data_IF_877406489439
#
_entry.id   IF_877406489439
#
_cell.length_a   1.000
_cell.length_b   1.000
_cell.length_c   1.000
_cell.angle_alpha   90.00
_cell.angle_beta   90.00
_cell.angle_gamma   90.00
#
_symmetry.space_group_name_H-M   'P 1'
#
loop_
_entity.id
_entity.type
_entity.pdbx_description
1 polymer ?
#
# COMPACT_ATOMS: atom_id res chain seq x y z
N UNK A 1 -5.73 46.97 92.11
CA UNK A 1 -4.87 44.88 91.81
C UNK A 1 -5.32 44.50 90.02
N UNK A 2 -4.27 44.09 89.77
CA UNK A 2 -4.01 44.36 88.25
C UNK A 2 -5.07 42.78 87.47
N UNK A 3 -5.26 43.07 86.38
CA UNK A 3 -5.73 42.08 84.92
C UNK A 3 -5.97 42.64 84.02
N UNK A 4 -4.44 43.14 83.04
CA UNK A 4 -4.17 41.93 81.97
C UNK A 4 -4.72 41.84 80.50
N UNK A 5 -4.71 42.63 79.72
CA UNK A 5 -5.26 42.55 78.58
C UNK A 5 -4.45 41.16 77.99
N UNK A 6 -5.09 40.18 77.03
CA UNK A 6 -4.91 39.50 76.25
C UNK A 6 -5.25 39.61 74.99
N UNK A 7 -4.51 40.01 73.87
CA UNK A 7 -4.68 40.12 72.94
C UNK A 7 -4.49 38.45 72.23
N UNK A 8 -5.93 38.04 71.28
CA UNK A 8 -5.96 36.85 70.58
C UNK A 8 -5.25 37.39 69.22
N UNK A 9 -4.18 36.66 68.99
CA UNK A 9 -4.21 36.74 67.32
C UNK A 9 -4.96 34.97 66.98
N UNK A 10 -5.66 35.52 66.03
CA UNK A 10 -5.76 34.71 65.45
C UNK A 10 -5.52 34.28 64.09
N UNK A 11 -4.82 33.46 63.74
CA UNK A 11 -3.52 32.96 62.51
C UNK A 11 -4.69 32.00 61.61
N UNK A 12 -5.06 32.43 60.47
CA UNK A 12 -5.55 32.28 59.58
C UNK A 12 -4.97 30.71 59.01
N UNK A 13 -5.82 29.92 58.62
CA UNK A 13 -5.21 28.13 57.81
C UNK A 13 -4.86 28.81 56.84
N UNK A 14 -4.53 28.54 55.40
CA UNK A 14 -4.57 28.81 53.59
C UNK A 14 -4.14 27.18 54.18
N UNK A 15 -5.70 26.35 53.74
CA UNK A 15 -5.82 25.18 53.20
C UNK A 15 -5.09 25.19 51.86
N UNK A 16 -4.06 24.68 51.49
CA UNK A 16 -3.45 24.49 50.39
C UNK A 16 -4.01 22.78 49.81
N UNK A 17 -4.59 23.06 48.90
CA UNK A 17 -5.08 22.28 47.73
C UNK A 17 -4.20 21.05 47.01
N UNK A 18 -3.83 19.95 48.10
CA UNK A 18 -2.99 19.08 46.73
C UNK A 18 -3.09 19.50 45.52
N UNK A 19 -2.38 20.06 44.64
CA UNK A 19 -1.85 20.26 43.37
C UNK A 19 -2.21 18.68 42.54
N UNK A 20 -2.98 18.30 41.78
CA UNK A 20 -3.16 17.18 41.35
C UNK A 20 -2.07 16.81 41.01
N UNK A 21 -2.25 15.33 41.29
CA UNK A 21 -0.78 14.74 40.04
C UNK A 21 -1.15 14.40 38.73
N UNK A 22 -0.43 15.49 37.32
CA UNK A 22 -0.32 15.64 36.38
C UNK A 22 -0.27 14.45 36.19
N UNK A 23 -1.27 13.07 36.08
CA UNK A 23 -1.44 12.22 35.19
C UNK A 23 -0.81 12.62 33.99
N UNK A 24 0.31 12.55 33.35
CA UNK A 24 0.83 12.89 31.88
C UNK A 24 0.34 11.33 31.66
N UNK A 25 -0.79 11.55 31.11
CA UNK A 25 -1.25 10.80 29.93
C UNK A 25 -0.36 10.06 28.81
N UNK A 26 1.30 9.55 29.22
CA UNK A 26 1.47 9.08 27.45
C UNK A 26 0.40 8.43 27.10
N UNK A 27 -0.07 9.62 26.21
CA UNK A 27 -0.53 8.39 24.91
C UNK A 27 0.70 7.58 24.10
N UNK A 28 0.47 5.96 24.67
CA UNK A 28 1.01 5.26 23.77
C UNK A 28 0.54 5.54 22.31
N UNK A 29 1.11 5.93 21.74
CA UNK A 29 1.44 5.94 20.48
C UNK A 29 1.29 4.51 19.99
N UNK A 30 -0.07 4.24 20.11
CA UNK A 30 -0.53 2.70 19.60
C UNK A 30 -0.21 2.66 18.02
N UNK A 31 0.92 2.71 17.76
CA UNK A 31 1.39 2.19 16.31
C UNK A 31 0.46 0.84 15.99
N UNK A 32 -0.44 0.77 15.06
CA UNK A 32 -1.13 -0.14 14.58
C UNK A 32 0.03 -0.99 14.29
N UNK A 33 -0.11 -2.43 14.70
CA UNK A 33 0.51 -3.70 14.36
C UNK A 33 1.26 -3.99 13.12
N UNK A 34 2.02 -3.48 12.76
CA UNK A 34 2.56 -4.44 10.85
C UNK A 34 2.44 -5.79 11.25
N UNK A 35 2.10 -6.53 10.12
CA UNK A 35 1.77 -7.86 9.73
C UNK A 35 2.44 -8.24 9.16
N UNK A 36 2.71 -7.28 7.52
CA UNK A 36 3.53 -7.23 6.58
C UNK A 36 4.31 -6.32 6.51
N UNK A 37 6.02 -5.97 6.23
CA UNK A 37 6.71 -5.23 6.39
C UNK A 37 7.56 -5.05 5.05
N UNK A 38 6.84 -4.07 3.77
CA UNK A 38 7.15 -4.35 2.59
C UNK A 38 8.37 -2.93 1.79
N UNK A 39 8.29 -2.43 3.27
CA UNK A 39 9.34 -1.20 3.02
C UNK A 39 11.16 -1.44 3.41
N UNK A 40 11.71 -1.01 1.69
CA UNK A 40 13.12 -1.24 1.37
C UNK A 40 13.84 -0.39 2.41
N UNK A 41 14.73 -1.53 2.98
CA UNK A 41 15.32 -1.09 3.98
C UNK A 41 16.97 0.04 3.27
N UNK A 42 17.38 1.17 4.16
CA UNK A 42 18.37 2.21 3.53
C UNK A 42 19.73 0.64 2.79
N UNK A 43 19.59 -0.40 3.20
CA UNK A 43 21.19 -0.84 2.57
C UNK A 43 20.43 -2.40 1.67
N UNK A 44 19.49 -2.30 2.02
CA UNK A 44 19.39 -3.20 0.21
C UNK A 44 19.60 -3.18 -0.74
N UNK A 45 19.91 -4.32 -1.82
CA UNK A 45 20.65 -4.19 -3.00
C UNK A 45 19.39 -4.69 -3.62
N UNK A 46 19.78 -5.01 -4.99
CA UNK A 46 18.77 -5.56 -5.97
C UNK A 46 18.39 -7.10 -5.98
N UNK A 47 19.37 -7.28 -5.43
CA UNK A 47 20.01 -8.73 -5.90
C UNK A 47 19.38 -9.30 -4.22
N UNK A 48 18.96 -8.89 -3.14
CA UNK A 48 18.09 -9.18 -2.43
C UNK A 48 17.15 -10.03 -2.78
N UNK A 49 16.24 -9.34 -3.78
CA UNK A 49 15.25 -9.90 -4.08
C UNK A 49 15.30 -10.96 -5.70
N UNK A 50 16.08 -11.25 -5.32
CA UNK A 50 16.32 -12.29 -6.16
C UNK A 50 16.50 -14.03 -5.06
N UNK A 51 16.66 -13.64 -3.78
CA UNK A 51 16.58 -14.75 -3.05
C UNK A 51 15.40 -14.65 -1.67
N UNK A 52 15.04 -15.93 -1.55
CA UNK A 52 14.08 -15.91 -0.41
C UNK A 52 14.66 -15.08 0.98
N UNK A 53 14.30 -14.28 1.26
CA UNK A 53 14.86 -13.46 2.42
C UNK A 53 16.35 -12.99 2.20
N UNK A 54 16.20 -12.66 0.78
CA UNK A 54 17.60 -12.02 0.76
C UNK A 54 18.18 -10.53 1.71
N UNK A 55 19.21 -10.38 2.09
CA UNK A 55 19.78 -9.33 2.27
C UNK A 55 19.13 -9.71 3.91
N UNK A 56 18.49 -10.89 4.61
CA UNK A 56 18.22 -11.35 5.64
C UNK A 56 16.56 -10.03 6.15
N UNK A 57 15.86 -10.09 4.96
CA UNK A 57 14.90 -8.47 4.82
C UNK A 57 13.73 -9.17 4.22
N UNK A 58 14.08 -9.35 2.34
CA UNK A 58 13.27 -9.24 1.58
C UNK A 58 11.92 -10.29 1.80
N UNK A 59 10.77 -9.48 1.98
CA UNK A 59 9.33 -9.81 2.23
C UNK A 59 8.76 -10.46 1.18
N UNK A 60 9.05 -10.69 -0.34
CA UNK A 60 8.64 -10.85 -1.55
C UNK A 60 9.02 -12.37 -1.67
N UNK A 61 8.47 -12.89 -3.13
CA UNK A 61 8.31 -13.93 -3.63
C UNK A 61 9.50 -13.93 -4.75
N UNK A 62 10.96 -14.20 -4.90
CA UNK A 62 11.33 -14.26 -5.84
C UNK A 62 11.45 -14.57 -7.17
N UNK A 63 10.90 -15.71 -6.95
CA UNK A 63 10.44 -17.33 -8.70
C UNK A 63 9.46 -16.73 -9.04
N UNK A 64 8.39 -16.11 -8.54
CA UNK A 64 6.97 -15.86 -9.43
C UNK A 64 6.63 -14.50 -9.77
N UNK A 65 5.76 -14.67 -10.74
CA UNK A 65 4.24 -13.59 -11.24
C UNK A 65 6.12 -12.64 -12.03
N UNK A 66 6.69 -12.82 -12.26
CA UNK A 66 7.85 -11.99 -13.57
C UNK A 66 8.09 -12.71 -14.96
N UNK A 67 8.94 -12.10 -15.78
CA UNK A 67 9.44 -12.82 -17.25
C UNK A 67 10.11 -14.19 -16.33
N UNK A 68 9.92 -15.17 -17.15
CA UNK A 68 10.53 -16.07 -17.01
C UNK A 68 11.93 -16.62 -16.79
N UNK A 69 12.64 -15.71 -17.57
CA UNK A 69 14.19 -15.58 -17.87
C UNK A 69 14.43 -13.98 -17.83
N UNK A 70 14.13 -13.68 -16.96
CA UNK A 70 14.87 -12.31 -15.66
C UNK A 70 13.97 -12.59 -14.08
N UNK A 71 15.38 -12.43 -13.64
CA UNK A 71 15.81 -11.90 -12.27
C UNK A 71 14.72 -10.61 -11.90
N UNK A 72 14.20 -10.43 -10.31
CA UNK A 72 14.08 -9.12 -9.82
C UNK A 72 15.09 -7.75 -9.48
N UNK A 73 16.08 -8.47 -9.89
CA UNK A 73 17.65 -7.43 -9.87
C UNK A 73 17.35 -6.89 -11.39
N UNK A 74 17.11 -7.44 -12.26
CA UNK A 74 16.97 -7.18 -13.59
C UNK A 74 15.76 -6.10 -13.50
N UNK A 75 14.56 -6.24 -13.00
CA UNK A 75 13.18 -5.75 -13.56
C UNK A 75 13.09 -4.15 -12.49
N UNK A 76 13.96 -4.48 -11.11
CA UNK A 76 13.52 -3.59 -9.50
C UNK A 76 14.75 -2.32 -10.12
N UNK A 77 14.48 -1.32 -9.88
CA UNK A 77 15.56 -0.57 -10.13
C UNK A 77 15.04 -0.09 -8.43
N UNK A 78 16.20 1.10 -7.58
CA UNK A 78 16.34 1.44 -6.66
C UNK A 78 16.33 3.34 -7.12
N UNK A 79 15.81 4.05 -7.15
CA UNK A 79 15.72 5.07 -8.07
C UNK A 79 15.96 6.48 -7.19
N UNK A 80 16.67 7.36 -7.15
CA UNK A 80 16.54 8.66 -6.89
C UNK A 80 15.86 9.45 -6.47
N UNK A 81 14.86 9.58 -5.85
CA UNK A 81 13.38 10.30 -5.55
C UNK A 81 13.81 11.53 -4.49
N UNK A 82 13.35 12.87 -5.07
CA UNK A 82 13.42 14.07 -3.88
C UNK A 82 13.18 14.13 -2.95
N UNK A 83 12.19 13.52 -2.63
CA UNK A 83 11.70 13.07 -1.34
C UNK A 83 10.97 11.71 -1.47
N UNK A 84 11.05 11.61 -0.06
CA UNK A 84 10.54 10.07 0.34
C UNK A 84 9.30 9.81 0.35
N UNK A 85 8.37 8.80 0.18
CA UNK A 85 6.86 8.83 0.67
C UNK A 85 6.77 8.78 1.81
N UNK A 86 5.87 9.31 1.82
CA UNK A 86 5.22 9.88 3.44
C UNK A 86 5.26 8.63 4.54
N UNK A 87 5.46 7.11 4.19
CA UNK A 87 5.51 5.93 4.94
C UNK A 87 6.73 5.43 4.98
N UNK A 88 8.08 5.56 3.73
CA UNK A 88 9.55 5.44 3.98
C UNK A 88 9.94 6.42 4.77
N UNK A 89 9.33 7.49 5.44
CA UNK A 89 10.12 8.82 5.88
C UNK A 89 10.60 8.42 7.23
N UNK A 90 9.82 7.93 7.75
CA UNK A 90 10.24 7.39 9.46
C UNK A 90 10.98 5.85 9.40
N UNK A 91 10.86 4.88 8.47
CA UNK A 91 11.55 3.98 8.83
C UNK A 91 13.25 4.15 7.57
N UNK A 92 13.04 5.38 6.65
CA UNK A 92 14.52 5.83 5.74
C UNK A 92 14.28 4.89 5.24
N UNK A 93 13.14 3.98 4.34
CA UNK A 93 12.81 3.64 3.31
C UNK A 93 13.82 4.09 1.86
N UNK A 94 13.90 3.21 1.28
CA UNK A 94 14.20 3.54 -0.08
C UNK A 94 12.92 3.01 -1.23
N UNK A 95 12.57 4.33 -1.82
CA UNK A 95 11.76 3.79 -2.79
C UNK A 95 11.89 2.24 -3.93
N UNK A 96 11.20 1.96 -4.56
CA UNK A 96 11.28 0.67 -5.43
C UNK A 96 10.73 0.94 -6.52
N UNK A 97 11.18 0.99 -7.75
CA UNK A 97 10.60 0.87 -9.01
C UNK A 97 10.48 -0.34 -9.59
N UNK A 98 9.16 -0.64 -9.76
CA UNK A 98 8.80 -1.89 -11.01
C UNK A 98 8.64 -1.48 -12.18
N UNK A 99 9.82 -2.17 -12.85
CA UNK A 99 9.91 -2.26 -14.60
C UNK A 99 9.24 -2.97 -15.19
N UNK A 100 8.47 -2.89 -16.80
CA UNK A 100 8.24 -3.69 -17.21
C UNK A 100 9.15 -3.59 -18.78
N UNK A 101 8.96 -4.83 -19.57
CA UNK A 101 9.92 -4.67 -20.98
C UNK A 101 8.86 -5.57 -21.88
N UNK A 102 9.23 -6.00 -23.07
CA UNK A 102 8.98 -6.73 -24.14
C UNK A 102 9.48 -8.33 -23.22
N UNK A 103 10.48 -8.41 -23.21
CA UNK A 103 10.42 -10.00 -21.32
C UNK A 103 9.77 -10.30 -20.49
N UNK A 104 8.76 -9.03 -19.99
CA UNK A 104 8.02 -9.43 -19.33
C UNK A 104 6.70 -10.22 -19.05
N UNK A 105 6.91 -11.74 -19.62
CA UNK A 105 6.13 -12.44 -19.84
C UNK A 105 6.00 -13.81 -19.29
N UNK A 106 5.19 -13.71 -18.00
CA UNK A 106 4.98 -14.79 -17.11
C UNK A 106 4.18 -15.83 -17.69
N UNK A 107 5.49 -17.07 -17.63
CA UNK A 107 4.70 -18.34 -18.23
C UNK A 107 4.43 -18.21 -19.62
N UNK A 108 3.23 -18.38 -20.39
CA UNK A 108 2.89 -18.39 -21.85
C UNK A 108 1.46 -17.24 -22.19
N UNK A 109 1.25 -16.28 -20.80
CA UNK A 109 0.34 -15.29 -20.44
C UNK A 109 1.22 -14.05 -22.25
N UNK A 110 1.44 -14.27 -23.20
CA UNK A 110 1.72 -13.42 -24.10
C UNK A 110 1.19 -12.12 -24.36
N UNK A 111 -0.55 -11.94 -23.85
CA UNK A 111 -1.31 -10.68 -23.98
C UNK A 111 -0.63 -9.50 -22.99
N UNK A 112 0.15 -10.13 -21.90
CA UNK A 112 0.27 -9.45 -20.72
C UNK A 112 1.51 -9.26 -20.78
N UNK A 113 2.06 -8.23 -20.45
CA UNK A 113 3.35 -7.81 -19.42
C UNK A 113 3.39 -7.60 -17.99
N UNK A 114 3.96 -8.09 -17.20
CA UNK A 114 4.05 -8.32 -16.12
C UNK A 114 5.04 -8.95 -15.10
N UNK A 115 5.21 -7.93 -14.30
CA UNK A 115 5.81 -8.19 -12.77
C UNK A 115 5.45 -7.61 -11.78
N UNK A 116 5.12 -8.66 -10.65
CA UNK A 116 4.27 -8.33 -9.81
C UNK A 116 4.69 -8.79 -8.45
N UNK A 117 5.45 -7.87 -7.08
CA UNK A 117 5.66 -8.74 -5.89
C UNK A 117 5.06 -8.93 -5.24
N UNK A 118 4.95 -10.42 -5.38
CA UNK A 118 3.75 -11.30 -4.33
C UNK A 118 4.69 -11.31 -3.29
N UNK A 119 3.80 -11.35 -1.94
CA UNK A 119 3.81 -10.68 -0.48
C UNK A 119 4.48 -12.34 -0.03
N UNK A 120 5.83 -12.47 0.57
CA UNK A 120 6.25 -13.63 1.15
C UNK A 120 5.04 -14.20 2.47
N UNK A 121 5.19 -15.25 2.64
CA UNK A 121 4.38 -15.82 3.75
C UNK A 121 3.01 -15.62 3.85
N UNK A 122 2.59 -15.05 2.58
CA UNK A 122 1.28 -14.91 2.19
C UNK A 122 0.21 -16.19 1.77
N UNK A 123 0.43 -17.25 2.16
CA UNK A 123 0.07 -18.74 1.68
C UNK A 123 -0.97 -18.64 1.64
N UNK A 124 -1.46 -19.15 0.28
CA UNK A 124 -3.18 -18.89 -0.33
C UNK A 124 -4.02 -19.24 0.87
N UNK A 125 -4.04 -20.20 1.75
CA UNK A 125 -4.71 -20.06 3.22
C UNK A 125 -4.88 -20.09 4.43
N UNK A 126 -3.14 -19.17 4.77
CA UNK A 126 -2.79 -18.82 5.83
C UNK A 126 -2.07 -17.38 6.16
N UNK A 127 -2.89 -16.26 5.72
CA UNK A 127 -1.97 -15.51 5.33
C UNK A 127 -2.79 -14.59 7.00
N UNK A 128 -1.87 -14.23 7.38
CA UNK A 128 -2.53 -13.43 8.42
C UNK A 128 -3.03 -12.44 7.96
N UNK A 129 -2.97 -11.68 6.57
CA UNK A 129 -3.34 -10.35 6.16
C UNK A 129 -4.90 -10.63 4.90
N UNK A 130 -5.01 -11.92 5.28
CA UNK A 130 -6.73 -12.42 4.78
C UNK A 130 -7.92 -12.72 5.72
N UNK A 131 -7.44 -11.70 6.95
CA UNK A 131 -8.68 -12.16 7.88
C UNK A 131 -8.96 -11.01 8.88
N UNK A 132 -9.64 -10.91 9.37
CA UNK A 132 -9.95 -9.35 10.41
C UNK A 132 -10.43 -8.29 9.40
N UNK A 133 -9.76 -7.28 10.40
CA UNK A 133 -9.84 -6.14 9.82
C UNK A 133 -8.06 -5.67 9.14
N UNK A 134 -7.82 -5.67 7.85
CA UNK A 134 -6.23 -5.36 7.61
C UNK A 134 -6.33 -4.22 6.38
N UNK A 135 -5.14 -3.57 6.95
CA UNK A 135 -5.16 -2.11 6.19
C UNK A 135 -3.92 -2.21 5.32
N UNK A 136 -4.00 -2.26 3.83
CA UNK A 136 -2.60 -2.49 2.75
C UNK A 136 -2.39 -0.45 2.33
N UNK A 137 -1.21 -0.37 2.87
CA UNK A 137 -0.33 1.05 2.95
C UNK A 137 0.11 1.13 1.71
N UNK A 138 0.42 1.80 0.25
CA UNK A 138 1.30 2.03 -0.49
C UNK A 138 1.44 3.50 -0.53
N UNK A 139 2.64 3.96 -1.31
CA UNK A 139 2.83 5.06 -2.29
C UNK A 139 2.91 5.15 -3.52
N UNK A 140 2.49 5.92 -4.29
CA UNK A 140 3.09 5.27 -6.05
C UNK A 140 3.77 7.08 -6.16
N UNK A 141 4.42 7.05 -7.27
CA UNK A 141 5.26 8.12 -7.65
C UNK A 141 5.59 7.91 -9.17
N UNK A 142 5.17 8.75 -10.24
CA UNK A 142 5.29 8.70 -11.59
C UNK A 142 6.21 8.78 -11.64
N UNK A 143 7.46 8.04 -12.93
CA UNK A 143 8.57 8.01 -13.46
C UNK A 143 8.25 8.40 -14.81
N UNK A 144 8.59 9.91 -14.78
CA UNK A 144 8.62 10.51 -16.21
C UNK A 144 9.51 10.42 -17.14
N UNK A 145 10.46 9.60 -16.82
CA UNK A 145 11.68 8.88 -17.68
C UNK A 145 11.03 7.05 -18.41
N UNK A 146 10.18 6.60 -17.35
CA UNK A 146 9.60 5.72 -18.15
C UNK A 146 7.80 5.62 -17.68
N UNK A 147 7.18 6.41 -18.40
CA UNK A 147 5.62 6.64 -18.40
C UNK A 147 4.63 5.35 -18.60
N UNK A 148 3.77 4.97 -18.06
CA UNK A 148 2.96 4.27 -18.25
C UNK A 148 2.28 4.29 -19.64
N UNK A 149 1.72 3.51 -20.45
CA UNK A 149 1.13 3.70 -21.63
C UNK A 149 -0.60 3.49 -21.51
N UNK A 150 -1.43 4.97 -20.78
CA UNK A 150 -2.13 5.05 -20.16
C UNK A 150 -3.52 4.58 -21.18
N UNK A 151 -3.13 4.31 -22.58
CA UNK A 151 -3.96 3.65 -23.28
C UNK A 151 -4.16 1.97 -23.34
N UNK A 152 -3.62 1.54 -22.52
CA UNK A 152 -3.91 0.02 -21.81
C UNK A 152 -4.55 0.06 -20.91
N UNK A 153 -4.92 -0.97 -20.08
CA UNK A 153 -4.95 -1.20 -18.36
C UNK A 153 -4.00 -1.80 -17.91
N UNK A 154 -4.29 -1.05 -16.81
CA UNK A 154 -3.24 -1.56 -15.80
C UNK A 154 -3.44 -1.98 -14.34
N UNK A 155 -3.02 -3.40 -13.60
CA UNK A 155 -3.13 -3.80 -12.48
C UNK A 155 -1.69 -3.25 -11.81
N UNK A 156 -2.20 -2.42 -10.55
CA UNK A 156 -0.67 -2.11 -9.82
C UNK A 156 -0.44 -2.59 -8.58
N UNK A 157 -2.27 -2.46 -7.89
CA UNK A 157 -2.36 -3.41 -6.88
C UNK A 157 -3.73 -4.27 -6.59
N UNK A 158 -3.26 -5.29 -6.04
CA UNK A 158 -3.89 -6.54 -6.20
C UNK A 158 -3.68 -7.60 -4.99
N UNK A 159 -5.61 -8.08 -4.65
CA UNK A 159 -5.21 -8.97 -3.51
C UNK A 159 -6.34 -10.22 -4.53
N UNK A 160 -5.43 -10.90 -5.19
CA UNK A 160 -6.08 -12.05 -5.87
C UNK A 160 -6.60 -13.53 -4.80
N UNK A 161 -7.48 -13.54 -4.76
CA UNK A 161 -7.92 -14.72 -4.25
C UNK A 161 -7.14 -16.35 -4.51
N UNK A 162 -7.55 -16.96 -3.12
CA UNK A 162 -6.62 -18.29 -3.06
C UNK A 162 -6.82 -19.21 -4.15
N UNK A 163 -7.84 -19.10 -5.10
CA UNK A 163 -8.28 -20.37 -6.01
C UNK A 163 -8.50 -19.72 -7.47
N UNK A 164 -7.47 -18.19 -7.69
CA UNK A 164 -7.29 -17.78 -8.53
C UNK A 164 -8.27 -17.04 -9.61
N UNK A 165 -9.94 -17.42 -9.17
CA UNK A 165 -10.81 -17.17 -9.87
C UNK A 165 -11.41 -15.83 -10.36
N UNK A 166 -10.53 -14.91 -9.28
CA UNK A 166 -10.74 -13.59 -9.06
C UNK A 166 -10.10 -12.45 -7.69
N UNK A 167 -9.83 -11.45 -7.65
CA UNK A 167 -9.76 -10.60 -6.81
C UNK A 167 -10.56 -10.36 -5.88
N UNK A 168 -10.25 -9.59 -5.28
CA UNK A 168 -11.08 -9.02 -3.40
C UNK A 168 -11.30 -7.85 -4.15
N UNK A 169 -9.86 -7.17 -4.38
CA UNK A 169 -9.88 -5.51 -5.34
C UNK A 169 -8.57 -5.86 -6.40
N UNK A 170 -9.39 -4.79 -7.46
CA UNK A 170 -8.10 -4.70 -8.28
C UNK A 170 -7.67 -2.77 -7.80
N UNK A 171 -6.42 -2.63 -7.74
CA UNK A 171 -6.53 -0.91 -8.09
C UNK A 171 -5.26 -0.46 -9.26
N UNK A 172 -5.87 0.07 -10.31
CA UNK A 172 -5.99 -0.23 -11.78
C UNK A 172 -6.11 1.21 -11.87
N UNK A 173 -4.94 1.68 -13.22
CA UNK A 173 -4.55 2.40 -14.02
C UNK A 173 -4.89 2.53 -15.56
N UNK A 174 -5.03 3.63 -16.52
CA UNK A 174 -5.49 3.34 -17.97
C UNK A 174 -6.77 3.36 -18.13
N UNK A 175 -7.15 2.58 -19.39
CA UNK A 175 -8.02 2.62 -20.13
C UNK A 175 -8.66 1.38 -19.85
N UNK A 176 -9.81 1.16 -19.44
CA UNK A 176 -10.30 -0.39 -18.52
C UNK A 176 -11.05 -0.70 -19.37
N UNK A 177 -10.87 -1.87 -19.75
CA UNK A 177 -11.55 -2.75 -20.94
C UNK A 177 -12.77 -2.73 -20.94
N UNK A 178 -13.69 -2.37 -21.53
CA UNK A 178 -14.77 -2.29 -21.29
C UNK A 178 -15.54 -1.59 -20.48
N UNK A 179 -15.30 -0.39 -19.94
CA UNK A 179 -15.40 0.75 -19.31
C UNK A 179 -15.17 1.87 -19.72
N UNK A 180 -16.33 3.31 -19.77
CA UNK A 180 -15.90 4.15 -19.98
C UNK A 180 -15.04 5.18 -18.84
N UNK A 181 -14.45 4.88 -18.16
CA UNK A 181 -13.50 5.92 -17.20
C UNK A 181 -12.46 6.31 -17.59
N UNK A 182 -12.31 7.91 -17.07
CA UNK A 182 -11.38 8.61 -17.48
C UNK A 182 -9.87 7.68 -17.33
N UNK A 183 -8.68 7.96 -18.24
CA UNK A 183 -7.50 6.91 -18.41
C UNK A 183 -6.47 7.41 -17.55
N UNK A 184 -6.35 8.61 -16.77
CA UNK A 184 -5.55 9.87 -16.21
C UNK A 184 -5.44 9.53 -14.65
N UNK A 185 -6.53 8.87 -14.13
CA UNK A 185 -6.85 8.44 -12.64
C UNK A 185 -6.24 6.72 -12.53
N UNK A 186 -6.09 7.15 -11.38
CA UNK A 186 -5.84 5.74 -10.14
C UNK A 186 -7.18 5.29 -9.97
N UNK A 187 -7.66 3.82 -9.37
CA UNK A 187 -8.88 3.48 -9.68
C UNK A 187 -8.98 2.55 -8.86
N UNK A 188 -9.84 1.88 -7.72
CA UNK A 188 -10.10 0.89 -6.86
C UNK A 188 -11.57 0.99 -7.41
N UNK A 189 -11.51 -0.45 -7.74
CA UNK A 189 -12.37 -1.77 -8.37
C UNK A 189 -12.41 -2.70 -7.30
N UNK A 190 -14.13 -2.70 -6.97
CA UNK A 190 -14.53 -3.93 -6.12
C UNK A 190 -14.01 -5.54 -6.84
N UNK A 191 -14.37 -6.61 -5.77
CA UNK A 191 -14.44 -7.87 -6.66
C UNK A 191 -15.17 -8.16 -7.99
N UNK A 192 -16.38 -7.30 -8.40
CA UNK A 192 -16.98 -7.12 -9.62
C UNK A 192 -16.56 -6.40 -10.29
N UNK A 193 -15.42 -6.28 -10.38
CA UNK A 193 -14.74 -4.93 -10.85
C UNK A 193 -15.05 -3.39 -11.71
N UNK A 194 -16.53 -2.88 -10.03
CA UNK A 194 -17.07 -1.65 -10.39
C UNK A 194 -15.89 -0.52 -9.79
N UNK A 195 -15.62 -0.02 -10.63
CA UNK A 195 -15.04 1.34 -10.07
C UNK A 195 -16.03 1.64 -8.16
N UNK A 196 -15.24 2.03 -7.36
CA UNK A 196 -15.93 2.47 -5.79
C UNK A 196 -14.79 3.67 -5.58
N UNK A 197 -13.59 3.76 -6.00
CA UNK A 197 -12.88 5.09 -5.85
C UNK A 197 -11.86 5.26 -7.23
N UNK A 198 -11.85 6.84 -7.46
CA UNK A 198 -10.63 6.98 -8.19
C UNK A 198 -10.02 8.55 -7.75
N UNK A 199 -8.92 9.02 -8.18
CA UNK A 199 -8.26 10.03 -7.79
C UNK A 199 -7.85 10.53 -9.12
N UNK A 200 -7.62 11.59 -9.88
CA UNK A 200 -6.22 12.11 -11.06
C UNK A 200 -5.01 11.55 -10.35
N UNK A 201 -3.77 11.27 -11.82
CA UNK A 201 -2.72 11.03 -11.47
C UNK A 201 -1.87 12.24 -11.39
N UNK A 202 -0.97 12.41 -9.69
CA UNK A 202 -0.14 13.34 -10.21
C UNK A 202 1.29 13.66 -10.33
N UNK A 203 1.76 14.42 -11.42
CA UNK A 203 2.84 14.50 -11.59
C UNK A 203 4.14 15.05 -10.72
N UNK A 204 5.40 14.50 -10.48
CA UNK A 204 5.96 15.20 -9.06
C UNK A 204 5.85 15.01 -7.82
N UNK A 205 4.69 14.44 -7.54
CA UNK A 205 4.16 14.32 -6.17
C UNK A 205 4.28 12.84 -5.81
N UNK A 206 4.70 12.19 -4.62
CA UNK A 206 3.62 11.18 -4.03
C UNK A 206 2.37 10.88 -3.69
N UNK A 207 1.76 9.98 -4.39
CA UNK A 207 0.41 9.81 -4.10
C UNK A 207 0.68 8.80 -2.69
N UNK A 208 -0.24 8.93 -1.27
CA UNK A 208 0.05 7.97 -0.59
C UNK A 208 -1.81 7.14 -0.63
N UNK A 209 -1.61 5.84 -0.43
CA UNK A 209 -3.16 5.13 -0.55
C UNK A 209 -2.99 4.64 0.67
N UNK A 210 -4.06 3.87 1.30
CA UNK A 210 -4.46 2.64 1.67
C UNK A 210 -6.11 2.16 1.92
N UNK A 211 -6.10 0.73 1.61
CA UNK A 211 -7.27 -0.15 1.36
C UNK A 211 -7.06 -0.87 2.29
N UNK A 212 -8.35 -0.35 3.04
CA UNK A 212 -8.66 -1.39 4.36
C UNK A 212 -9.91 -2.78 3.57
N UNK A 213 -9.20 -3.36 4.35
CA UNK A 213 -10.50 -4.47 3.80
C UNK A 213 -10.96 -5.47 5.22
N UNK A 214 -12.14 -5.23 5.54
CA UNK A 214 -12.90 -5.90 6.54
C UNK A 214 -13.14 -6.86 6.53
N UNK A 215 -12.74 -8.15 6.73
CA UNK A 215 -13.18 -9.94 6.29
C UNK A 215 -14.20 -9.98 7.14
N UNK A 216 -14.56 -9.68 8.37
CA UNK A 216 -15.40 -9.95 8.95
C UNK A 216 -16.48 -9.57 9.03
N UNK A 217 -16.73 -7.96 8.24
CA UNK A 217 -18.22 -7.39 7.87
C UNK A 217 -18.11 -7.49 6.04
N UNK A 218 -17.13 -7.97 5.50
CA UNK A 218 -17.15 -7.65 3.96
C UNK A 218 -17.62 -6.21 4.01
N UNK A 219 -16.50 -5.38 4.32
CA UNK A 219 -16.36 -4.28 3.51
C UNK A 219 -14.87 -3.62 3.33
N UNK A 220 -14.95 -2.55 2.09
CA UNK A 220 -13.58 -2.09 1.68
C UNK A 220 -13.56 -0.60 1.94
N UNK A 221 -12.70 -0.09 2.45
CA UNK A 221 -12.33 1.42 2.77
C UNK A 221 -11.22 1.77 1.94
N UNK A 222 -11.37 2.74 0.87
CA UNK A 222 -9.84 3.68 0.26
C UNK A 222 -9.84 4.76 1.12
N UNK A 223 -8.20 4.89 1.06
CA UNK A 223 -7.72 6.02 2.11
C UNK A 223 -6.53 7.12 0.94
N UNK A 224 -6.47 8.04 1.38
CA UNK A 224 -5.23 9.01 0.12
C UNK A 224 -4.93 10.10 0.60
N UNK A 225 -3.66 10.79 0.70
CA UNK A 225 -2.84 12.00 0.54
C UNK A 225 -2.34 11.97 -0.82
N UNK A 226 -2.29 13.28 -0.16
CA UNK A 226 -0.61 14.05 -1.63
C UNK A 226 0.64 14.41 -0.86
N UNK A 227 1.59 13.84 -0.58
CA UNK A 227 2.91 14.11 -0.61
C UNK A 227 3.13 13.72 0.92
N UNK A 228 3.34 15.14 1.63
CA UNK A 228 3.73 14.39 3.16
C UNK A 228 1.83 14.97 4.17
N UNK A 229 1.16 15.15 3.11
CA UNK A 229 -0.25 15.18 3.80
C UNK A 229 -0.74 14.19 4.36
N UNK A 230 -1.03 14.45 6.13
CA UNK A 230 -2.22 13.21 6.74
C UNK A 230 -2.69 12.72 5.45
N UNK A 231 -2.65 11.10 5.62
CA UNK A 231 -3.55 10.29 5.15
C UNK A 231 -4.93 10.50 5.74
N UNK A 232 -6.50 10.44 4.73
CA UNK A 232 -7.38 10.94 4.81
C UNK A 232 -8.25 9.37 4.95
N UNK A 233 -9.70 9.33 5.09
CA UNK A 233 -10.81 8.40 4.69
C UNK A 233 -10.93 8.89 3.36
N UNK A 234 -10.76 8.42 1.90
CA UNK A 234 -11.38 9.28 0.82
C UNK A 234 -12.98 7.99 0.67
N UNK A 235 -13.02 7.12 1.25
CA UNK A 235 -14.64 7.01 1.31
C UNK A 235 -14.88 6.36 2.78
N UNK A 236 -16.15 6.07 2.68
CA UNK A 236 -16.56 5.46 4.02
C UNK A 236 -16.49 4.00 3.39
N UNK A 237 -16.65 3.11 4.51
CA UNK A 237 -16.54 1.73 4.24
C UNK A 237 -17.60 1.61 3.56
N UNK A 238 -17.58 0.69 2.13
CA UNK A 238 -18.69 0.23 1.36
C UNK A 238 -18.48 -1.27 1.22
N UNK A 239 -19.45 -1.91 0.68
CA UNK A 239 -19.84 -3.80 0.78
C UNK A 239 -19.04 -4.55 -0.32
N UNK A 240 -18.20 -4.75 0.42
CA UNK A 240 -17.15 -6.27 -1.19
C UNK A 240 -17.63 -7.61 -0.42
N UNK A 241 -17.41 -8.04 -1.58
CA UNK A 241 -17.17 -9.83 -1.09
C UNK A 241 -15.80 -9.51 -0.71
N UNK A 242 -15.02 -10.10 0.30
CA UNK A 242 -13.55 -10.39 0.62
C UNK A 242 -13.33 -11.47 0.61
N UNK A 243 -14.27 -12.61 0.55
CA UNK A 243 -14.15 -14.03 0.91
C UNK A 243 -13.00 -14.79 0.12
N UNK A 244 -13.07 -15.42 0.23
CA UNK A 244 -11.56 -16.55 -0.49
C UNK A 244 -10.42 -16.32 -0.28
N UNK A 245 -9.76 -15.78 0.97
CA UNK A 245 -8.50 -15.45 1.49
C UNK A 245 -7.50 -15.01 0.23
N UNK A 246 -6.22 -15.19 0.15
CA UNK A 246 -5.88 -15.11 -1.54
C UNK A 246 -4.28 -14.50 -1.31
N UNK A 247 -3.54 -13.31 -2.02
CA UNK A 247 -2.18 -12.95 -1.85
C UNK A 247 -2.27 -11.68 -2.30
N UNK A 248 -1.56 -10.19 -1.57
CA UNK A 248 -1.12 -9.31 -2.09
C UNK A 248 -0.29 -9.46 -3.32
N UNK A 249 -0.36 -8.55 -4.24
CA UNK A 249 0.54 -8.43 -5.12
C UNK A 249 0.90 -6.67 -5.82
N UNK A 250 1.83 -6.16 -5.52
CA UNK A 250 2.17 -5.12 -5.93
C UNK A 250 3.28 -5.11 -7.00
N UNK A 251 2.84 -4.30 -8.35
CA UNK A 251 3.92 -3.74 -9.35
C UNK A 251 3.02 -3.58 -10.52
N UNK A 252 3.55 -4.42 -11.79
CA UNK A 252 2.40 -3.80 -12.86
C UNK A 252 2.10 -4.77 -13.99
N UNK A 253 0.72 -5.33 -13.87
CA UNK A 253 0.63 -6.18 -15.24
C UNK A 253 -0.27 -5.22 -16.25
N UNK A 254 0.01 -4.75 -17.42
CA UNK A 254 -0.12 -4.56 -18.57
C UNK A 254 -1.16 -5.40 -19.49
N UNK A 255 -2.00 -5.18 -19.43
CA UNK A 255 -3.43 -5.66 -20.31
C UNK A 255 -2.92 -5.46 -21.64
N UNK A 256 -3.34 -6.02 -22.89
CA UNK A 256 -3.26 -6.16 -24.17
C UNK A 256 -4.51 -5.06 -24.56
N UNK A 257 -4.13 -4.74 -25.69
CA UNK A 257 -5.35 -4.06 -26.44
C UNK A 257 -5.66 -4.65 -27.70
N UNK A 258 -7.24 -4.80 -28.46
CA UNK A 258 -7.22 -5.02 -29.76
C UNK A 258 -7.71 -6.42 -30.13
N UNK A 259 -7.93 -7.60 -28.64
CA UNK A 259 -8.55 -8.44 -28.28
C UNK A 259 -9.65 -8.80 -27.58
N UNK A 260 -10.51 -10.08 -27.31
CA UNK A 260 -11.00 -10.29 -26.38
C UNK A 260 -10.22 -11.68 -25.44
N UNK A 261 -9.46 -11.86 -25.79
CA UNK A 261 -8.20 -13.31 -24.96
C UNK A 261 -7.05 -12.31 -24.81
N UNK A 262 -7.32 -11.11 -24.10
CA UNK A 262 -6.73 -10.52 -23.06
C UNK A 262 -4.83 -11.15 -22.62
N UNK A 263 -5.06 -12.90 -22.43
CA UNK A 263 -4.06 -13.15 -21.48
C UNK A 263 -3.26 -13.67 -22.39
N UNK A 264 -3.44 -14.39 -23.56
CA UNK A 264 -2.65 -14.57 -24.96
C UNK A 264 -2.48 -13.90 -25.59
N UNK A 265 -2.76 -13.21 -26.39
CA UNK A 265 -3.15 -11.90 -27.34
C UNK A 265 -2.69 -10.68 -27.42
N UNK A 266 -3.52 -9.99 -28.46
CA UNK A 266 -3.78 -8.41 -28.70
C UNK A 266 -2.14 -7.90 -28.44
N UNK A 267 -2.48 -6.25 -29.05
CA UNK A 267 -1.72 -5.29 -29.19
C UNK A 267 -1.03 -4.91 -28.09
N UNK A 268 0.17 -5.57 -28.15
CA UNK A 268 1.61 -4.41 -27.13
C UNK A 268 2.41 -3.17 -28.10
N UNK A 269 2.90 -2.68 -27.79
CA UNK A 269 3.67 -2.03 -28.37
C UNK A 269 5.43 -2.93 -28.52
N UNK A 270 6.27 -2.47 -29.11
CA UNK A 270 7.54 -2.46 -29.21
C UNK A 270 8.50 -1.81 -28.30
N UNK A 271 9.46 -2.70 -28.32
CA UNK A 271 10.51 -1.72 -27.31
C UNK A 271 9.95 -1.23 -25.74
N UNK A 272 9.31 -1.86 -25.03
CA UNK A 272 8.45 -1.78 -23.54
C UNK A 272 9.85 -1.12 -22.71
N UNK A 273 9.34 0.27 -22.30
CA UNK A 273 10.14 0.68 -21.05
C UNK A 273 9.68 1.33 -19.99
N UNK A 274 8.64 0.96 -19.58
CA UNK A 274 7.10 1.16 -18.42
C UNK A 274 7.80 0.99 -16.95
N UNK A 275 7.53 2.44 -16.77
CA UNK A 275 7.60 2.05 -14.14
C UNK A 275 7.04 2.63 -13.95
N UNK A 276 6.75 2.19 -12.69
CA UNK A 276 6.13 2.74 -11.54
C UNK A 276 7.11 2.20 -10.51
N UNK A 277 7.39 4.30 -9.12
CA UNK A 277 7.59 3.93 -8.63
C UNK A 277 6.57 4.16 -7.32
N UNK A 278 7.16 2.74 -6.41
CA UNK A 278 6.72 2.29 -4.96
C UNK A 278 7.12 3.38 -3.69
N UNK A 279 6.95 3.29 -2.92
CA UNK A 279 6.98 3.29 -1.85
C UNK A 279 5.84 3.06 -0.53
N UNK A 280 6.53 2.70 1.28
CA UNK A 280 5.56 2.71 1.74
C UNK A 280 4.45 1.46 1.89
N UNK A 281 5.24 0.50 1.56
CA UNK A 281 4.66 -0.75 1.42
C UNK A 281 4.45 -1.77 2.92
N UNK A 282 2.99 -2.07 3.22
CA UNK A 282 2.76 -2.74 4.05
C UNK A 282 1.44 -3.11 4.50
N UNK A 283 1.40 -4.15 5.46
CA UNK A 283 0.08 -4.01 6.06
C UNK A 283 -0.04 -4.22 7.42
N UNK A 284 -0.73 -3.09 8.21
CA UNK A 284 -0.80 -3.50 9.80
C UNK A 284 -2.51 -3.87 9.91
N UNK A 285 -2.34 -4.87 11.23
CA UNK A 285 -3.52 -5.11 11.72
C UNK A 285 -4.17 -3.89 12.36
N UNK A 286 -5.79 -3.44 11.23
CA UNK A 286 -6.74 -2.40 11.86
C UNK A 286 -7.78 -2.73 12.38
N UNK A 287 -7.69 -3.72 13.95
CA UNK A 287 -8.38 -3.77 14.97
C UNK A 287 -8.48 -2.52 15.16
N UNK A 288 -10.31 -2.34 16.04
CA UNK A 288 -10.10 -1.22 16.63
C UNK A 288 -10.28 -0.01 16.06
N UNK A 289 -10.16 -0.27 14.59
CA UNK A 289 -10.28 1.25 13.38
C UNK A 289 -8.77 1.35 13.25
N UNK A 290 -7.72 0.56 13.96
CA UNK A 290 -6.57 1.41 13.88
C UNK A 290 -6.29 1.74 12.35
N UNK A 291 -5.63 2.61 11.94
CA UNK A 291 -4.72 3.18 10.76
C UNK A 291 -3.84 4.16 11.04
N UNK A 292 -2.56 4.34 10.45
CA UNK A 292 -1.65 4.69 9.90
C UNK A 292 -1.82 6.25 9.35
N UNK A 293 -2.02 6.89 9.63
CA UNK A 293 -2.51 8.30 8.81
C UNK A 293 -1.40 9.31 9.22
#
# INVERSE_FOLDING_TARGET
MRAATFLALVSSVVSATPLGRFHSFYQASNSCAVVFDGRVPPNATLTDFDTKNGGGWNPFNPDFVKGNNISWSEILLLPKTPTRSRFDAPVRGLPLEVTISDESIFMKQNGFRRAGLQFLKDDNEKSPASEGVKTLHFSLLQDESRPLNLSHEYLNVWHEAADFSSNQFNFEAGTIIGQDLPKDTWKLLDRKNKQIWSTPMLKNVWQNFAITLDFDKNTIQAWYSEGHKPLQAATEPISNDNSGRGQYQIGILKKPTGTDDVVNSGFQESNLDEGLIYGGIFIEDSKDSCVTV
#
